data_IF_947976433537
#
_entry.id   IF_947976433537
#
_cell.length_a   1.000
_cell.length_b   1.000
_cell.length_c   1.000
_cell.angle_alpha   90.00
_cell.angle_beta   90.00
_cell.angle_gamma   90.00
#
_symmetry.space_group_name_H-M   'P 1'
#
loop_
_entity.id
_entity.type
_entity.pdbx_description
1 polymer ?
#
# COMPACT_ATOMS: atom_id res chain seq x y z
N UNK A 1 6.01 -8.46 -10.95
CA UNK A 1 5.38 -7.48 -10.21
C UNK A 1 6.89 -6.30 -10.29
N UNK A 2 7.75 -6.82 -11.06
CA UNK A 2 9.05 -6.13 -10.91
C UNK A 2 9.71 -5.34 -11.43
N UNK A 3 9.70 -5.18 -13.07
CA UNK A 3 10.59 -4.21 -13.75
C UNK A 3 10.04 -2.81 -13.67
N UNK A 4 8.77 -3.11 -13.42
CA UNK A 4 8.21 -1.67 -12.91
C UNK A 4 8.38 -1.12 -11.63
N UNK A 5 9.25 -1.50 -10.48
CA UNK A 5 9.83 -1.26 -9.38
C UNK A 5 11.46 -0.78 -9.28
N UNK A 6 12.27 -1.21 -10.43
CA UNK A 6 13.67 -0.54 -10.94
C UNK A 6 12.99 0.51 -11.77
N UNK A 7 12.20 0.07 -13.09
CA UNK A 7 11.89 1.85 -13.60
C UNK A 7 11.69 2.58 -12.62
N UNK A 8 10.68 3.10 -11.74
CA UNK A 8 10.49 4.15 -10.37
C UNK A 8 12.16 4.42 -9.66
N UNK A 9 12.89 3.23 -9.30
CA UNK A 9 13.54 3.64 -8.56
C UNK A 9 14.77 4.23 -9.78
N UNK A 10 14.91 4.14 -10.89
CA UNK A 10 15.62 4.27 -11.60
C UNK A 10 15.28 5.79 -12.07
N UNK A 11 14.19 5.92 -12.09
CA UNK A 11 13.43 7.75 -12.52
C UNK A 11 13.72 8.58 -11.30
N UNK A 12 13.92 7.98 -9.61
CA UNK A 12 13.81 8.56 -8.41
C UNK A 12 15.43 8.93 -8.17
N UNK A 13 16.22 8.61 -9.48
CA UNK A 13 17.76 8.35 -9.38
C UNK A 13 18.39 7.87 -8.23
N UNK A 14 17.75 6.60 -7.94
CA UNK A 14 18.30 5.76 -6.62
C UNK A 14 19.84 4.90 -7.29
N UNK A 15 21.10 5.61 -6.80
CA UNK A 15 22.44 5.36 -6.92
C UNK A 15 22.38 3.83 -6.74
N UNK A 16 23.39 3.61 -7.47
CA UNK A 16 23.70 1.79 -7.41
C UNK A 16 22.84 0.87 -7.91
N UNK A 17 22.42 1.29 -8.89
CA UNK A 17 20.99 -0.03 -9.64
C UNK A 17 21.93 -0.32 -10.08
N UNK A 18 21.54 -2.17 -10.44
CA UNK A 18 22.42 -2.50 -11.97
C UNK A 18 21.72 -2.07 -13.30
N UNK A 19 22.78 -2.20 -14.45
CA UNK A 19 22.30 -1.65 -15.59
C UNK A 19 21.41 -2.46 -16.48
N UNK A 20 20.15 -2.51 -17.12
CA UNK A 20 19.69 -2.66 -17.78
C UNK A 20 19.88 -3.95 -18.26
N UNK A 21 20.80 -4.42 -18.71
CA UNK A 21 21.17 -5.57 -19.57
C UNK A 21 21.57 -6.55 -18.56
N UNK A 22 22.22 -6.75 -17.15
CA UNK A 22 22.33 -7.20 -15.94
C UNK A 22 21.37 -8.02 -15.47
N UNK A 23 20.77 -9.04 -15.81
CA UNK A 23 19.91 -9.66 -15.44
C UNK A 23 19.53 -10.32 -14.19
N UNK A 24 21.00 -10.82 -14.25
CA UNK A 24 21.26 -11.48 -12.47
C UNK A 24 21.07 -10.88 -11.46
N UNK A 25 21.98 -9.79 -11.86
CA UNK A 25 21.73 -8.47 -10.73
C UNK A 25 20.74 -8.05 -10.64
N UNK A 26 19.86 -7.31 -11.73
CA UNK A 26 18.42 -7.43 -11.60
C UNK A 26 17.70 -8.01 -10.72
N UNK A 27 17.72 -9.72 -10.85
CA UNK A 27 16.71 -10.64 -10.47
C UNK A 27 17.58 -10.77 -8.85
N UNK A 28 18.48 -10.59 -8.51
CA UNK A 28 19.04 -10.32 -7.51
C UNK A 28 18.46 -9.04 -5.96
N UNK A 29 18.31 -7.79 -6.75
CA UNK A 29 17.73 -6.92 -6.20
C UNK A 29 16.14 -6.94 -6.10
N UNK A 30 15.52 -7.69 -6.94
CA UNK A 30 14.17 -8.13 -7.08
C UNK A 30 13.84 -8.42 -5.90
N UNK A 31 14.52 -9.75 -5.84
CA UNK A 31 14.32 -11.20 -4.83
C UNK A 31 14.46 -10.34 -2.99
N UNK A 32 15.69 -8.99 -2.88
CA UNK A 32 15.57 -9.14 -1.93
C UNK A 32 14.17 -7.63 -1.97
N UNK A 33 14.13 -6.93 -2.28
CA UNK A 33 12.66 -5.97 -2.66
C UNK A 33 11.49 -6.61 -2.58
N UNK A 34 11.22 -7.65 -2.75
CA UNK A 34 10.12 -8.78 -2.62
C UNK A 34 10.32 -9.47 -1.41
N UNK A 35 11.32 -9.97 -0.85
CA UNK A 35 11.60 -10.43 0.51
C UNK A 35 11.10 -9.12 1.69
N UNK A 36 12.07 -8.17 1.76
CA UNK A 36 11.91 -7.29 2.62
C UNK A 36 10.12 -6.38 2.71
N UNK A 37 9.58 -6.68 1.25
CA UNK A 37 8.08 -6.20 1.60
C UNK A 37 7.33 -7.07 2.52
N UNK A 38 7.66 -8.53 2.04
CA UNK A 38 7.18 -9.23 2.91
C UNK A 38 7.29 -9.52 4.20
N UNK A 39 8.34 -9.18 4.36
CA UNK A 39 8.83 -8.85 5.92
C UNK A 39 7.99 -7.59 6.95
N UNK A 40 7.97 -6.65 6.16
CA UNK A 40 7.73 -5.45 6.09
C UNK A 40 5.80 -5.58 6.48
N UNK A 41 5.02 -6.00 5.41
CA UNK A 41 4.08 -6.26 5.43
C UNK A 41 3.59 -7.64 6.56
N UNK A 42 4.18 -8.41 6.85
CA UNK A 42 4.01 -9.49 8.09
C UNK A 42 3.96 -8.69 9.27
N UNK A 43 5.43 -8.03 9.48
CA UNK A 43 5.49 -6.72 10.90
C UNK A 43 4.34 -5.72 10.95
N UNK A 44 4.17 -5.44 9.82
CA UNK A 44 2.61 -4.04 9.76
C UNK A 44 1.42 -5.36 10.33
N UNK A 45 1.22 -5.94 9.74
CA UNK A 45 0.09 -7.00 9.99
C UNK A 45 -0.15 -7.53 11.29
N UNK A 46 0.98 -8.34 11.64
CA UNK A 46 0.91 -8.15 13.53
C UNK A 46 0.76 -7.40 14.19
N UNK A 47 1.56 -6.03 14.25
CA UNK A 47 1.13 -4.79 14.92
C UNK A 47 -0.42 -4.07 15.23
N UNK A 48 -1.06 -4.18 13.97
CA UNK A 48 -2.52 -3.85 13.59
C UNK A 48 -3.11 -5.41 14.51
N UNK A 49 -2.80 -6.16 14.32
CA UNK A 49 -3.46 -7.38 15.17
C UNK A 49 -3.18 -7.38 16.54
N UNK A 50 -1.99 -6.96 17.00
CA UNK A 50 -1.44 -6.81 18.30
C UNK A 50 -2.69 -5.43 18.92
N UNK A 51 -2.41 -4.41 18.21
CA UNK A 51 -2.75 -3.07 18.56
C UNK A 51 -4.81 -3.16 18.34
N UNK A 52 -5.86 -4.46 18.33
CA UNK A 52 -6.58 -4.40 18.81
C UNK A 52 -6.88 -5.63 19.86
N UNK A 53 -6.20 -5.89 20.44
CA UNK A 53 -6.01 -6.68 22.12
C UNK A 53 -6.42 -5.43 22.85
N UNK A 54 -7.47 -6.32 23.97
CA UNK A 54 -7.85 -5.48 25.19
C UNK A 54 -6.16 -4.42 25.72
N UNK A 55 -6.78 -3.76 26.11
CA UNK A 55 -5.70 -2.88 27.03
C UNK A 55 -4.05 -2.77 26.44
N UNK A 56 -4.53 -2.54 24.72
CA UNK A 56 -3.36 -2.72 23.59
C UNK A 56 -2.80 -1.72 24.05
N UNK A 57 -1.25 -0.91 24.30
CA UNK A 57 -0.85 0.92 24.54
C UNK A 57 -0.27 1.05 23.38
N UNK A 58 -0.66 0.23 22.05
CA UNK A 58 -1.22 0.53 20.55
C UNK A 58 -2.52 0.36 19.90
N UNK A 59 -3.37 1.04 20.83
CA UNK A 59 -5.32 1.32 20.93
C UNK A 59 -5.09 2.28 20.34
N UNK A 60 -4.88 3.50 20.50
CA UNK A 60 -4.77 4.64 19.56
C UNK A 60 -3.97 4.27 18.47
N UNK A 61 -4.33 5.63 17.32
CA UNK A 61 -3.84 5.06 16.15
C UNK A 61 -2.33 5.77 15.91
N UNK A 62 -2.04 7.06 16.68
CA UNK A 62 -1.24 7.60 16.85
C UNK A 62 -0.07 6.77 17.77
N UNK A 63 -0.21 6.14 18.49
CA UNK A 63 0.68 5.26 19.07
C UNK A 63 1.06 4.14 18.36
N UNK A 64 0.34 3.14 17.56
CA UNK A 64 0.45 2.06 16.42
C UNK A 64 1.62 2.94 15.57
N UNK A 65 0.78 4.42 15.21
CA UNK A 65 2.09 4.75 13.77
C UNK A 65 3.29 4.90 14.57
N UNK A 66 3.53 5.70 15.24
CA UNK A 66 5.14 5.47 16.31
C UNK A 66 5.75 4.55 16.29
N UNK A 67 4.71 3.08 16.75
CA UNK A 67 5.77 2.22 16.42
C UNK A 67 5.75 1.45 15.22
N UNK A 68 4.57 1.96 14.48
CA UNK A 68 5.13 0.74 13.24
C UNK A 68 6.18 1.96 12.25
N UNK A 69 6.18 3.24 12.36
CA UNK A 69 7.51 4.33 11.99
C UNK A 69 8.91 4.03 12.36
N UNK A 70 9.00 3.74 13.56
CA UNK A 70 10.16 3.80 14.48
C UNK A 70 10.81 2.22 14.24
N UNK A 71 9.99 1.52 13.14
CA UNK A 71 10.25 -0.39 13.12
C UNK A 71 11.39 0.23 11.80
N UNK A 72 10.78 1.00 10.99
CA UNK A 72 11.07 1.56 9.48
C UNK A 72 11.80 2.74 9.48
N UNK A 73 12.06 3.57 10.31
CA UNK A 73 12.89 4.68 10.30
C UNK A 73 13.03 4.98 11.47
N UNK A 74 14.27 5.32 12.41
CA UNK A 74 14.35 5.71 13.51
C UNK A 74 14.02 7.70 13.48
N UNK A 75 14.10 8.10 12.45
CA UNK A 75 14.27 9.37 12.23
C UNK A 75 12.53 9.87 11.61
N UNK A 76 11.57 8.62 11.53
CA UNK A 76 10.31 9.00 10.85
C UNK A 76 9.66 9.83 11.38
N UNK A 77 8.86 10.86 10.97
CA UNK A 77 7.42 10.92 11.31
C UNK A 77 6.32 11.07 11.23
N UNK A 78 5.44 11.07 12.34
CA UNK A 78 3.87 10.62 12.09
C UNK A 78 3.95 12.07 10.84
N UNK A 79 2.39 11.61 10.21
CA UNK A 79 1.65 12.37 9.27
C UNK A 79 0.31 11.69 9.28
N UNK A 80 -0.68 13.08 9.22
CA UNK A 80 -2.06 12.54 8.69
C UNK A 80 -2.73 11.63 8.12
N UNK A 81 -2.09 11.29 7.21
CA UNK A 81 -1.96 10.34 6.09
C UNK A 81 -1.47 8.83 6.64
N UNK A 82 -0.63 9.04 7.45
CA UNK A 82 0.21 7.78 8.08
C UNK A 82 -1.38 7.26 9.20
N UNK A 83 -2.20 8.26 9.27
CA UNK A 83 -2.87 7.73 10.45
C UNK A 83 -4.58 7.27 9.66
N UNK A 84 -4.30 7.92 8.72
CA UNK A 84 -5.75 7.16 7.66
C UNK A 84 -5.15 5.90 7.51
N UNK A 85 -4.39 5.87 6.49
CA UNK A 85 -3.88 4.60 5.97
C UNK A 85 -3.96 3.57 6.93
N UNK A 86 -3.58 3.26 8.59
CA UNK A 86 -3.32 2.43 9.28
C UNK A 86 -4.75 2.18 9.62
N UNK A 87 -5.28 3.28 9.44
CA UNK A 87 -6.51 3.05 10.47
C UNK A 87 -7.66 2.54 9.69
N UNK A 88 -7.56 2.34 8.19
CA UNK A 88 -7.50 2.02 7.00
C UNK A 88 -7.80 0.37 6.85
N UNK A 89 -6.13 0.37 7.22
CA UNK A 89 -5.42 -1.30 7.43
C UNK A 89 -6.42 -1.99 8.93
N UNK A 90 -6.27 -1.30 9.72
CA UNK A 90 -6.76 -1.63 11.10
C UNK A 90 -8.47 -2.06 11.03
N UNK A 91 -9.01 -1.30 10.26
CA UNK A 91 -10.67 -1.58 9.85
C UNK A 91 -10.82 -3.02 8.62
N UNK A 92 -9.70 -3.06 7.73
CA UNK A 92 -9.61 -4.34 7.04
C UNK A 92 -9.33 -5.60 8.16
N UNK A 93 -8.99 -5.55 9.12
CA UNK A 93 -8.26 -6.43 10.00
C UNK A 93 -9.54 -7.12 10.84
N UNK A 94 -10.57 -5.90 11.20
CA UNK A 94 -11.86 -6.13 12.10
C UNK A 94 -12.66 -6.52 11.26
N UNK A 95 -12.76 -6.38 9.77
CA UNK A 95 -14.04 -6.85 8.81
C UNK A 95 -13.56 -8.52 8.15
N UNK A 96 -12.38 -8.73 8.23
CA UNK A 96 -12.28 -9.74 7.25
C UNK A 96 -10.77 -10.60 8.08
N UNK A 97 -10.29 -10.37 9.34
CA UNK A 97 -9.12 -10.94 10.29
C UNK A 97 -7.77 -11.11 9.20
N UNK A 98 -6.91 -11.21 10.46
CA UNK A 98 -5.63 -11.78 10.30
C UNK A 98 -5.42 -13.00 9.70
N UNK A 99 -6.11 -13.32 8.70
CA UNK A 99 -5.57 -14.71 7.66
C UNK A 99 -4.63 -14.77 6.55
N UNK A 100 -4.36 -15.28 5.76
CA UNK A 100 -3.22 -15.69 4.99
C UNK A 100 -4.10 -14.74 3.82
N UNK A 101 -5.32 -14.69 3.57
CA UNK A 101 -5.97 -13.62 2.74
C UNK A 101 -6.22 -12.43 3.16
N UNK A 102 -5.45 -11.46 4.19
CA UNK A 102 -5.87 -10.28 4.70
C UNK A 102 -5.36 -9.49 3.35
N UNK A 103 -3.87 -9.84 3.11
CA UNK A 103 -3.61 -8.70 1.89
C UNK A 103 -4.38 -8.36 0.72
N UNK A 104 -4.74 -9.67 0.21
CA UNK A 104 -5.86 -9.58 -0.27
C UNK A 104 -7.03 -9.23 -0.45
N UNK A 105 -7.68 -8.82 1.17
CA UNK A 105 -8.95 -7.66 1.01
C UNK A 105 -8.76 -6.87 1.37
N UNK A 106 -7.44 -6.16 1.92
CA UNK A 106 -6.80 -5.16 2.03
C UNK A 106 -6.82 -4.55 0.36
N UNK A 107 -6.36 -5.03 -0.69
CA UNK A 107 -6.11 -4.91 -1.82
C UNK A 107 -7.78 -4.54 -2.48
N UNK A 108 -8.40 -5.00 -2.44
CA UNK A 108 -9.57 -5.55 -2.75
C UNK A 108 -10.59 -4.18 -2.40
N UNK A 109 -10.31 -3.91 -0.85
CA UNK A 109 -11.27 -2.66 -0.12
C UNK A 109 -10.80 -1.59 -0.91
N UNK A 110 -9.52 -1.17 -1.50
CA UNK A 110 -8.66 -0.25 -1.46
C UNK A 110 -9.21 -0.28 -3.39
N UNK A 111 -9.59 -1.09 -3.71
CA UNK A 111 -10.20 -0.82 -5.49
C UNK A 111 -11.01 -0.98 -5.43
N UNK A 112 -12.28 -1.14 -4.18
CA UNK A 112 -13.45 -0.97 -3.83
C UNK A 112 -13.81 0.58 -3.59
N UNK A 113 -12.63 1.49 -2.75
CA UNK A 113 -12.80 2.73 -2.82
C UNK A 113 -12.24 3.21 -3.70
N UNK A 114 -11.45 2.82 -4.27
CA UNK A 114 -10.91 3.24 -5.64
C UNK A 114 -11.95 4.09 -7.36
N UNK A 115 -13.01 2.72 -7.11
CA UNK A 115 -13.89 2.43 -7.88
C UNK A 115 -14.96 3.51 -7.38
N UNK A 116 -15.09 3.87 -6.34
CA UNK A 116 -16.13 5.34 -5.85
C UNK A 116 -15.41 6.75 -6.18
N UNK A 117 -14.38 6.70 -6.58
CA UNK A 117 -14.50 8.33 -7.01
C UNK A 117 -12.72 8.09 -7.97
N UNK A 118 -13.05 8.95 -9.09
CA UNK A 118 -11.59 9.04 -9.89
C UNK A 118 -10.88 10.26 -9.84
N UNK A 119 -10.77 10.50 -8.22
CA UNK A 119 -10.17 12.38 -8.11
C UNK A 119 -9.44 11.37 -6.56
N UNK A 120 -8.16 11.95 -6.50
CA UNK A 120 -7.31 11.57 -5.40
C UNK A 120 -8.04 12.51 -3.94
N UNK A 121 -8.48 13.59 -4.72
CA UNK A 121 -8.81 14.34 -3.20
C UNK A 121 -10.10 13.44 -2.54
N UNK A 122 -11.05 12.84 -3.82
CA UNK A 122 -12.17 12.24 -3.28
C UNK A 122 -11.30 10.69 -2.36
N UNK A 123 -11.07 10.59 -3.02
CA UNK A 123 -10.03 8.43 -2.23
C UNK A 123 -9.86 9.12 -0.92
N UNK A 124 -8.60 10.06 -0.99
CA UNK A 124 -8.77 10.55 0.79
C UNK A 124 -9.58 10.77 1.47
N UNK A 125 -10.73 11.42 1.02
CA UNK A 125 -11.94 11.36 1.88
C UNK A 125 -12.77 10.26 2.43
N UNK A 126 -12.42 9.48 1.65
CA UNK A 126 -13.20 7.70 1.69
C UNK A 126 -12.78 7.21 2.64
N UNK A 127 -11.22 7.36 2.53
CA UNK A 127 -10.40 6.29 3.60
C UNK A 127 -10.00 7.22 4.96
N UNK A 128 -10.26 8.69 4.43
CA UNK A 128 -10.65 8.86 6.26
C UNK A 128 -12.24 8.44 7.26
N UNK A 129 -12.95 8.25 6.69
CA UNK A 129 -14.01 7.55 7.12
C UNK A 129 -13.84 6.63 8.25
N UNK A 130 -13.03 5.93 7.89
CA UNK A 130 -12.01 4.70 8.43
C UNK A 130 -11.36 5.07 9.60
N UNK A 131 -10.31 6.23 9.56
CA UNK A 131 -9.78 7.31 9.97
C UNK A 131 -11.19 7.83 11.42
N UNK A 132 -12.11 8.27 11.17
CA UNK A 132 -12.95 9.03 12.01
C UNK A 132 -13.25 7.91 12.84
N UNK A 133 -13.95 6.66 11.83
CA UNK A 133 -14.31 5.45 12.94
C UNK A 133 -13.66 5.06 14.12
N UNK A 134 -12.07 4.62 13.69
CA UNK A 134 -10.98 4.58 14.74
C UNK A 134 -10.95 5.24 16.12
N UNK A 135 -11.09 6.79 15.66
CA UNK A 135 -10.76 8.21 16.74
C UNK A 135 -11.93 7.75 17.66
N UNK A 136 -12.87 7.59 17.12
CA UNK A 136 -14.32 7.40 17.79
C UNK A 136 -14.15 5.98 18.96
N UNK A 137 -13.72 5.13 18.60
CA UNK A 137 -13.27 3.80 19.35
C UNK A 137 -12.08 3.98 20.35
N UNK A 138 -11.24 3.86 19.48
CA UNK A 138 -9.57 4.09 20.39
C UNK A 138 -8.97 5.20 20.84
N UNK A 139 -9.92 6.54 20.61
CA UNK A 139 -9.43 8.04 21.41
C UNK A 139 -8.70 8.82 19.93
N UNK A 140 -8.69 10.14 20.78
CA UNK A 140 -8.03 10.66 19.87
C UNK A 140 -6.64 11.25 19.98
N UNK A 141 -6.21 10.83 18.68
CA UNK A 141 -4.37 10.99 18.17
C UNK A 141 -4.03 12.48 18.99
N UNK A 142 -4.65 13.39 19.17
CA UNK A 142 -3.77 14.50 19.70
C UNK A 142 -4.23 14.23 21.28
N UNK A 143 -4.68 13.11 22.19
CA UNK A 143 -4.65 13.38 23.33
C UNK A 143 -2.99 12.08 24.04
N UNK A 144 -2.44 11.91 22.63
CA UNK A 144 -0.93 11.16 22.84
C UNK A 144 0.22 12.47 22.66
N UNK A 145 1.41 12.26 23.38
CA UNK A 145 2.54 12.74 23.09
C UNK A 145 3.52 12.48 21.56
N UNK A 146 2.52 12.42 20.56
CA UNK A 146 3.02 12.17 19.46
C UNK A 146 2.49 13.49 18.20
N UNK A 147 3.54 14.05 18.18
CA UNK A 147 3.13 15.08 17.32
C UNK A 147 3.38 14.52 15.58
N UNK A 148 2.35 15.34 14.77
CA UNK A 148 2.29 15.32 13.65
C UNK A 148 2.83 16.36 12.72
N UNK A 149 3.64 15.85 11.56
CA UNK A 149 4.05 17.16 11.07
C UNK A 149 3.58 16.82 9.18
N UNK A 150 3.37 18.46 9.20
CA UNK A 150 2.92 18.65 7.44
C UNK A 150 4.23 18.17 6.37
N UNK A 151 3.59 17.19 5.09
CA UNK A 151 4.52 16.50 4.57
C UNK A 151 4.87 17.85 3.73
N UNK A 152 6.80 18.05 4.18
CA UNK A 152 7.47 19.24 3.69
C UNK A 152 8.18 18.83 2.46
N UNK A 153 8.62 17.47 2.16
CA UNK A 153 9.38 16.81 0.96
C UNK A 153 8.68 15.46 0.27
N UNK A 154 7.49 15.00 0.42
CA UNK A 154 7.16 13.64 0.51
C UNK A 154 6.75 14.01 -1.18
N UNK A 155 6.27 14.93 -0.89
CA UNK A 155 5.08 15.52 -2.74
C UNK A 155 5.93 14.80 -3.77
N UNK A 156 7.13 15.15 -3.79
CA UNK A 156 7.88 15.24 -5.10
C UNK A 156 8.54 13.23 -5.53
N UNK A 157 8.03 12.56 -4.61
CA UNK A 157 8.61 11.57 -4.31
C UNK A 157 7.17 10.52 -4.71
N UNK A 158 6.38 10.77 -4.37
CA UNK A 158 5.17 10.61 -4.13
C UNK A 158 4.16 10.78 -5.52
N UNK A 159 4.44 12.27 -6.12
CA UNK A 159 4.05 12.28 -7.76
C UNK A 159 4.70 11.32 -8.76
N UNK A 160 5.73 11.09 -8.87
CA UNK A 160 7.01 9.77 -9.45
C UNK A 160 6.05 8.65 -9.53
N UNK A 161 6.44 8.11 -7.92
CA UNK A 161 5.42 6.85 -7.26
C UNK A 161 3.85 6.29 -8.25
N UNK A 162 3.11 7.79 -8.08
CA UNK A 162 1.95 7.67 -8.26
C UNK A 162 1.92 7.68 -9.83
N UNK A 163 2.58 8.56 -10.85
CA UNK A 163 3.23 8.52 -11.87
C UNK A 163 2.98 7.32 -12.84
N UNK A 164 3.97 6.30 -11.78
CA UNK A 164 4.43 4.95 -12.48
C UNK A 164 3.01 3.77 -12.45
N UNK A 165 2.14 4.25 -10.99
CA UNK A 165 1.72 3.41 -10.56
C UNK A 165 0.48 3.07 -11.84
N UNK A 166 0.42 4.09 -12.08
CA UNK A 166 -1.02 4.51 -13.34
C UNK A 166 -0.54 3.82 -14.64
N UNK A 167 0.69 3.87 -14.75
CA UNK A 167 1.00 2.96 -15.81
C UNK A 167 1.33 1.56 -16.19
N UNK A 168 0.93 1.18 -14.71
CA UNK A 168 1.22 -0.50 -14.46
C UNK A 168 -0.29 -0.97 -14.67
N UNK A 169 -1.28 0.40 -14.53
CA UNK A 169 -2.75 -0.10 -14.14
C UNK A 169 -2.96 -0.49 -15.57
N UNK A 170 -2.38 0.83 -16.86
CA UNK A 170 -2.92 0.35 -17.86
C UNK A 170 -2.67 -0.57 -18.75
N UNK A 171 -1.37 -0.94 -18.46
CA UNK A 171 -1.25 -1.86 -18.67
C UNK A 171 -1.68 -3.39 -18.70
N UNK A 172 -1.87 -3.72 -17.58
CA UNK A 172 -3.07 -4.92 -17.24
C UNK A 172 -4.21 -4.74 -17.76
N UNK A 173 -4.52 -3.37 -17.45
CA UNK A 173 -6.13 -3.10 -18.40
C UNK A 173 -5.90 -3.96 -19.92
N UNK A 174 -4.49 -3.42 -20.91
CA UNK A 174 -4.29 -3.50 -21.66
C UNK A 174 -4.33 -5.00 -22.57
N UNK A 175 -3.72 -5.84 -21.29
CA UNK A 175 -3.04 -7.31 -21.57
C UNK A 175 -4.30 -8.29 -21.35
N UNK A 176 -5.15 -7.75 -20.26
CA UNK A 176 -6.76 -8.41 -20.19
C UNK A 176 -7.22 -8.06 -21.33
N UNK A 177 -7.58 -6.90 -22.38
CA UNK A 177 -8.19 -6.72 -23.41
C UNK A 177 -7.71 -7.82 -24.65
N UNK A 178 -6.71 -7.51 -24.67
CA UNK A 178 -5.79 -9.15 -25.68
C UNK A 178 -6.19 -10.19 -25.60
N UNK A 179 -5.71 -10.75 -23.67
CA UNK A 179 -6.26 -11.82 -23.66
C UNK A 179 -7.71 -12.14 -24.11
N UNK A 180 -8.53 -11.30 -23.76
CA UNK A 180 -10.12 -11.95 -23.85
C UNK A 180 -10.23 -11.79 -25.75
N UNK A 181 -9.84 -11.15 -26.58
CA UNK A 181 -10.05 -10.91 -27.74
C UNK A 181 -9.15 -12.40 -28.36
N UNK A 182 -7.89 -12.74 -27.82
CA UNK A 182 -7.27 -14.13 -28.67
C UNK A 182 -8.78 -15.41 -27.95
N UNK A 183 -9.41 -15.29 -26.54
CA UNK A 183 -10.13 -16.29 -26.46
C UNK A 183 -11.76 -16.43 -27.48
N UNK A 184 -11.90 -15.22 -27.96
CA UNK A 184 -13.14 -15.23 -29.10
C UNK A 184 -12.64 -15.69 -30.03
N UNK A 185 -11.57 -15.75 -30.98
CA UNK A 185 -10.86 -15.85 -32.18
C UNK A 185 -10.80 -17.70 -32.40
N UNK A 186 -10.91 -18.09 -31.12
CA UNK A 186 -10.66 -19.48 -31.23
C UNK A 186 -11.71 -20.63 -31.12
N UNK A 187 -12.90 -19.85 -30.52
CA UNK A 187 -14.20 -21.04 -30.78
C UNK A 187 -14.88 -20.83 -32.09
N UNK A 188 -14.24 -20.49 -33.14
CA UNK A 188 -14.49 -20.11 -34.26
C UNK A 188 -15.06 -21.24 -35.38
N UNK A 189 -14.30 -22.68 -35.12
CA UNK A 189 -14.15 -23.05 -36.26
C UNK A 189 -14.29 -24.72 -36.07
N UNK A 190 -15.54 -24.95 -35.06
CA UNK A 190 -16.14 -26.56 -35.44
C UNK A 190 -17.27 -27.03 -35.69
N UNK A 191 -17.90 -26.94 -36.91
CA UNK A 191 -18.29 -27.49 -37.05
C UNK A 191 -18.78 -27.50 -39.03
N UNK A 192 -18.09 -28.84 -39.21
CA UNK A 192 -18.90 -29.00 -40.62
C UNK A 192 -19.22 -30.84 -40.52
#
# INVERSE_FOLDING_TARGET
MDEHVLSVMRQLNVRNLPQEDDVSSISAVLKLITSELCLTRASIKKAIQASLAPDSSTANIADLTAYLLRAISSTGQATVRHYVRYSLLRECMIEHGGGASYWKAVDKHIEALRSQTSSDTGFWKLCAAAYHVDIKKYGDPAETQHRVIEPCHAVEALVVISKVASKVQQRKESEMVLNKKRRMDDDGDDNE
#
